data_IF_100858378722
#
_entry.id   IF_100858378722
#
_cell.length_a   1.000
_cell.length_b   1.000
_cell.length_c   1.000
_cell.angle_alpha   90.00
_cell.angle_beta   90.00
_cell.angle_gamma   90.00
#
_symmetry.space_group_name_H-M   'P 1'
#
loop_
_entity.id
_entity.type
_entity.pdbx_description
1 polymer ?
#
# COMPACT_ATOMS: atom_id res chain seq x y z
N UNK A 1 -9.41 21.41 2.15
CA UNK A 1 -10.70 20.51 2.29
C UNK A 1 -11.18 19.66 1.58
N UNK A 2 -10.20 19.23 0.20
CA UNK A 2 -10.85 17.98 -0.53
C UNK A 2 -10.39 16.77 0.10
N UNK A 3 -9.47 16.58 0.89
CA UNK A 3 -9.30 15.67 2.05
C UNK A 3 -9.83 15.00 2.78
N UNK A 4 -10.47 16.25 3.71
CA UNK A 4 -11.58 16.30 4.23
C UNK A 4 -12.60 15.64 4.10
N UNK A 5 -13.48 15.51 2.57
CA UNK A 5 -14.23 15.50 1.71
C UNK A 5 -14.26 13.51 1.47
N UNK A 6 -12.78 13.49 1.11
CA UNK A 6 -12.57 12.29 1.12
C UNK A 6 -12.77 11.47 2.52
N UNK A 7 -11.91 11.92 3.23
CA UNK A 7 -12.28 10.86 4.68
C UNK A 7 -13.76 10.81 5.46
N UNK A 8 -14.64 11.88 5.14
CA UNK A 8 -15.88 11.81 5.31
C UNK A 8 -16.40 11.01 4.53
N UNK A 9 -16.25 10.30 3.29
CA UNK A 9 -16.57 9.77 2.41
C UNK A 9 -16.27 8.07 2.54
N UNK A 10 -14.95 7.86 3.68
CA UNK A 10 -14.93 6.67 3.69
C UNK A 10 -15.86 5.77 4.43
N UNK A 11 -16.13 5.05 3.55
CA UNK A 11 -16.95 3.66 4.70
C UNK A 11 -16.65 2.97 5.87
N UNK A 12 -16.84 3.18 7.01
CA UNK A 12 -16.87 2.42 8.55
C UNK A 12 -16.57 0.71 8.44
N UNK A 13 -15.21 0.73 8.43
CA UNK A 13 -14.64 -0.74 8.28
C UNK A 13 -14.68 -1.59 9.53
N UNK A 14 -15.28 -2.92 9.54
CA UNK A 14 -15.75 -3.47 9.96
C UNK A 14 -14.47 -5.15 10.84
N UNK A 15 -15.20 -5.68 11.60
CA UNK A 15 -14.13 -7.02 11.39
C UNK A 15 -13.90 -7.62 10.88
N UNK A 16 -14.56 -7.80 9.85
CA UNK A 16 -14.31 -8.41 8.30
C UNK A 16 -12.94 -7.77 7.40
N UNK A 17 -13.08 -6.46 7.83
CA UNK A 17 -11.92 -5.67 6.73
C UNK A 17 -10.84 -5.41 7.89
N UNK A 18 -10.24 -6.09 8.67
CA UNK A 18 -9.40 -5.77 9.12
C UNK A 18 -8.25 -7.20 9.68
N UNK A 19 -7.40 -7.08 9.44
CA UNK A 19 -6.29 -8.44 9.71
C UNK A 19 -5.26 -7.68 11.05
N UNK A 20 -5.03 -8.06 11.93
CA UNK A 20 -4.33 -8.03 13.12
C UNK A 20 -2.75 -8.93 12.99
N UNK A 21 -1.63 -8.87 12.73
CA UNK A 21 -1.05 -9.49 13.16
C UNK A 21 0.36 -9.14 14.51
N UNK A 22 0.87 -9.96 14.45
CA UNK A 22 1.84 -10.22 15.72
C UNK A 22 3.32 -10.90 15.20
N UNK A 23 4.61 -10.49 15.34
CA UNK A 23 5.68 -11.37 14.92
C UNK A 23 6.04 -11.88 15.85
N UNK A 24 6.74 -13.30 15.85
CA UNK A 24 6.93 -13.98 16.46
C UNK A 24 8.53 -13.46 17.23
N UNK A 25 8.21 -13.27 18.59
CA UNK A 25 9.35 -12.97 19.47
C UNK A 25 8.98 -12.04 20.30
N UNK A 26 7.49 -10.86 19.90
CA UNK A 26 7.05 -9.65 20.21
C UNK A 26 7.01 -9.90 21.37
N UNK A 27 6.36 -10.48 22.25
CA UNK A 27 6.46 -10.36 23.74
C UNK A 27 7.44 -10.57 24.85
N UNK A 28 8.65 -11.23 23.83
CA UNK A 28 9.58 -11.46 24.75
C UNK A 28 10.64 -10.05 24.34
N UNK A 29 10.24 -9.20 23.43
CA UNK A 29 11.10 -8.16 23.28
C UNK A 29 11.09 -7.11 25.09
N UNK A 30 12.01 -6.17 24.99
CA UNK A 30 12.12 -5.34 26.63
C UNK A 30 11.50 -4.46 26.21
N UNK A 31 10.30 -4.35 27.43
CA UNK A 31 9.53 -3.25 27.69
C UNK A 31 8.05 -3.69 27.24
N UNK A 32 8.08 -5.04 26.85
CA UNK A 32 6.86 -5.66 26.45
C UNK A 32 5.93 -6.13 27.57
N UNK A 33 4.86 -5.90 27.99
CA UNK A 33 4.06 -7.28 29.05
C UNK A 33 3.63 -8.61 28.18
N UNK A 34 4.07 -9.50 29.30
CA UNK A 34 3.87 -10.45 28.63
C UNK A 34 2.43 -11.16 28.07
N UNK A 35 1.04 -9.86 28.58
CA UNK A 35 0.00 -10.30 28.39
C UNK A 35 -0.46 -9.15 26.88
N UNK A 36 0.55 -8.84 26.53
CA UNK A 36 0.37 -7.01 25.88
C UNK A 36 -0.99 -7.58 24.69
N UNK A 37 -1.70 -7.25 24.17
CA UNK A 37 -2.70 -7.22 22.96
C UNK A 37 -2.06 -6.57 21.83
N UNK A 38 -1.25 -5.67 21.91
CA UNK A 38 -0.87 -4.64 21.24
C UNK A 38 -0.57 -5.57 19.67
N UNK A 39 -0.99 -5.08 18.97
CA UNK A 39 -0.60 -5.64 16.95
C UNK A 39 1.36 -4.71 16.56
N UNK A 40 1.44 -5.90 15.97
CA UNK A 40 2.78 -5.32 15.03
C UNK A 40 2.34 -5.06 13.53
N UNK A 41 1.20 -5.55 13.07
CA UNK A 41 0.78 -5.74 11.84
C UNK A 41 -0.68 -4.78 12.42
N UNK A 42 -1.14 -4.50 10.98
CA UNK A 42 -2.49 -4.44 10.08
C UNK A 42 -2.36 -4.40 8.52
N UNK A 43 -3.46 -5.10 8.29
CA UNK A 43 -4.04 -5.03 6.84
C UNK A 43 -5.85 -5.10 6.87
N UNK A 44 -5.89 -3.80 6.40
CA UNK A 44 -7.16 -3.32 6.54
C UNK A 44 -7.58 -3.23 5.02
N UNK A 45 -9.10 -3.18 4.53
CA UNK A 45 -9.57 -3.02 3.46
C UNK A 45 -10.57 -2.08 4.23
N UNK A 46 -10.54 -1.04 2.46
CA UNK A 46 -11.77 0.51 2.73
C UNK A 46 -12.26 0.52 1.80
N UNK A 47 -13.40 1.02 1.70
CA UNK A 47 -14.21 1.50 0.78
C UNK A 47 -14.50 2.90 0.73
N UNK A 48 -14.62 4.02 -0.52
CA UNK A 48 -14.64 5.36 -0.30
C UNK A 48 -16.15 5.51 -1.05
N UNK A 49 -17.22 6.18 -0.82
CA UNK A 49 -18.38 6.26 -1.34
C UNK A 49 -18.30 7.36 -1.69
N UNK A 50 -17.61 7.72 -2.90
CA UNK A 50 -18.03 8.78 -3.75
C UNK A 50 -17.70 8.31 -5.67
N UNK A 51 -18.24 9.22 -5.99
CA UNK A 51 -18.26 9.04 -7.41
C UNK A 51 -17.31 8.61 -8.25
N UNK A 52 -15.99 8.70 -7.64
CA UNK A 52 -14.58 8.60 -8.09
C UNK A 52 -13.86 6.83 -7.42
N UNK A 53 -14.40 6.81 -6.61
CA UNK A 53 -13.72 5.67 -6.17
C UNK A 53 -14.97 4.47 -5.58
N UNK A 54 -16.24 4.88 -6.21
CA UNK A 54 -17.21 3.40 -6.08
C UNK A 54 -16.94 2.00 -6.34
N UNK A 55 -17.02 1.44 -5.33
CA UNK A 55 -16.87 -0.55 -5.78
C UNK A 55 -15.30 -0.73 -6.21
N UNK A 56 -14.54 0.67 -5.68
CA UNK A 56 -12.89 0.38 -5.94
C UNK A 56 -12.37 -0.10 -4.14
N UNK A 57 -11.69 -1.28 -4.29
CA UNK A 57 -11.46 -1.93 -2.75
C UNK A 57 -9.79 -1.20 -2.54
N UNK A 58 -9.59 -0.43 -1.73
CA UNK A 58 -8.71 0.13 -0.97
C UNK A 58 -7.78 -0.35 -0.08
N UNK A 59 -7.10 -1.34 -0.27
CA UNK A 59 -6.12 -2.43 0.56
C UNK A 59 -4.99 -1.58 1.53
N UNK A 60 -4.93 -1.70 2.75
CA UNK A 60 -3.80 -1.37 3.37
C UNK A 60 -2.92 -2.06 4.04
N UNK A 61 -1.75 -1.77 4.46
CA UNK A 61 -1.04 -3.11 4.88
C UNK A 61 0.63 -1.96 5.81
N UNK A 62 0.58 -2.39 6.86
CA UNK A 62 1.66 -1.58 7.70
C UNK A 62 1.98 -3.07 8.89
N UNK A 63 3.47 -2.61 9.34
CA UNK A 63 4.01 -3.99 9.79
C UNK A 63 5.66 -3.40 10.69
N UNK A 64 5.95 -4.20 11.54
CA UNK A 64 7.17 -4.77 11.67
C UNK A 64 7.48 -5.90 11.74
N UNK A 65 8.86 -6.04 11.55
CA UNK A 65 9.91 -7.55 11.37
C UNK A 65 9.40 -7.61 10.12
N UNK A 66 8.92 -6.73 9.32
CA UNK A 66 9.03 -7.35 7.83
C UNK A 66 9.89 -7.78 7.18
N UNK A 67 9.67 -8.35 5.91
CA UNK A 67 11.07 -8.68 5.44
C UNK A 67 12.27 -6.99 4.44
N UNK A 68 11.14 -6.50 4.46
CA UNK A 68 11.80 -4.91 3.81
C UNK A 68 11.03 -3.92 4.31
N UNK A 69 11.93 -2.29 4.41
CA UNK A 69 11.24 -1.28 4.78
C UNK A 69 10.73 -0.83 3.13
N UNK A 70 9.28 -0.83 2.90
CA UNK A 70 8.79 0.10 1.35
C UNK A 70 7.37 1.09 2.49
N UNK A 71 7.32 1.70 1.55
CA UNK A 71 6.40 2.65 1.20
C UNK A 71 6.19 2.73 -0.28
N UNK A 72 4.92 2.26 -0.48
CA UNK A 72 4.18 2.28 -1.50
C UNK A 72 2.94 2.51 -1.68
N UNK A 73 2.52 2.76 -3.46
CA UNK A 73 1.14 2.53 -3.36
C UNK A 73 1.05 1.90 -4.48
N UNK A 74 0.15 0.90 -4.95
CA UNK A 74 -0.08 -0.03 -6.30
C UNK A 74 -1.53 0.25 -6.49
N UNK A 75 -1.56 0.68 -8.04
CA UNK A 75 -2.77 0.60 -8.30
C UNK A 75 -3.05 -0.22 -9.74
N UNK A 76 -3.74 -1.46 -9.24
CA UNK A 76 -4.14 -2.27 -10.21
C UNK A 76 -5.47 -2.01 -11.53
N UNK A 77 -5.09 -1.87 -12.67
CA UNK A 77 -6.18 -1.63 -13.37
C UNK A 77 -7.23 -2.70 -13.33
N UNK A 78 -8.35 -2.62 -13.85
CA UNK A 78 -9.46 -3.41 -13.84
C UNK A 78 -9.03 -4.14 -15.44
N UNK A 79 -9.41 -5.65 -15.53
CA UNK A 79 -9.05 -6.44 -16.68
C UNK A 79 -10.13 -5.49 -17.68
N UNK A 80 -9.68 -5.71 -19.02
CA UNK A 80 -10.53 -5.38 -19.92
C UNK A 80 -11.49 -6.10 -20.13
N UNK A 81 -12.80 -5.37 -20.09
CA UNK A 81 -13.73 -6.83 -20.60
C UNK A 81 -13.87 -7.70 -22.00
N UNK A 82 -13.49 -7.30 -23.07
CA UNK A 82 -12.83 -7.78 -23.91
C UNK A 82 -11.50 -8.32 -24.43
N UNK A 83 -10.92 -9.16 -25.11
CA UNK A 83 -9.85 -9.56 -25.50
C UNK A 83 -9.80 -9.39 -26.74
N UNK A 84 -8.76 -8.34 -27.62
CA UNK A 84 -9.08 -8.78 -29.25
C UNK A 84 -7.97 -9.95 -29.40
N UNK A 85 -7.32 -11.06 -28.36
CA UNK A 85 -6.43 -11.89 -28.55
C UNK A 85 -6.89 -12.98 -28.43
N UNK A 86 -6.20 -14.40 -28.59
CA UNK A 86 -7.11 -15.66 -28.50
C UNK A 86 -6.91 -16.07 -27.68
N UNK A 87 -7.67 -16.69 -26.87
CA UNK A 87 -8.16 -17.30 -25.19
C UNK A 87 -6.92 -17.85 -24.36
N UNK A 88 -5.59 -18.04 -24.82
CA UNK A 88 -4.81 -18.58 -24.44
C UNK A 88 -3.74 -17.20 -23.50
N UNK A 89 -3.82 -16.06 -23.69
CA UNK A 89 -3.18 -15.45 -23.49
C UNK A 89 -3.58 -15.01 -21.88
N UNK A 90 -2.83 -15.30 -20.92
CA UNK A 90 -2.47 -14.92 -19.34
C UNK A 90 -2.63 -13.39 -19.17
N UNK A 91 -3.64 -12.61 -19.47
CA UNK A 91 -3.04 -11.41 -19.37
C UNK A 91 -3.56 -11.01 -18.04
N UNK A 92 -2.32 -10.13 -17.13
CA UNK A 92 -2.09 -10.00 -16.17
C UNK A 92 -2.35 -8.56 -16.30
N UNK A 93 -3.49 -8.29 -15.06
CA UNK A 93 -3.57 -6.69 -14.87
C UNK A 93 -2.55 -5.73 -15.13
N UNK A 94 -2.94 -4.22 -15.78
CA UNK A 94 -2.04 -3.82 -15.82
C UNK A 94 -1.63 -2.90 -13.78
N UNK A 95 -0.40 -2.26 -14.13
CA UNK A 95 0.17 -2.14 -12.30
C UNK A 95 0.44 -0.54 -12.55
N UNK A 96 0.31 0.10 -11.84
CA UNK A 96 0.92 1.41 -11.80
C UNK A 96 1.17 2.23 -10.18
N UNK A 97 2.97 1.65 -9.98
CA UNK A 97 3.56 1.62 -8.73
C UNK A 97 4.22 3.40 -8.50
N UNK A 98 3.74 3.48 -7.48
CA UNK A 98 4.19 4.68 -6.31
C UNK A 98 5.30 4.34 -5.71
N UNK A 99 6.40 4.68 -5.65
CA UNK A 99 7.43 4.18 -4.63
C UNK A 99 8.33 5.20 -3.81
N UNK A 100 8.10 5.53 -2.51
CA UNK A 100 8.88 6.76 -1.91
C UNK A 100 9.96 6.38 -1.05
N UNK A 101 9.67 4.56 -0.69
CA UNK A 101 11.05 3.88 0.26
C UNK A 101 11.29 2.61 -0.47
N UNK A 102 12.34 1.81 -0.66
CA UNK A 102 13.22 2.49 -0.40
C UNK A 102 13.96 3.45 -1.34
N UNK A 103 13.32 3.65 -2.68
CA UNK A 103 13.65 4.53 -3.63
C UNK A 103 12.84 5.52 -4.36
N UNK A 104 13.07 6.48 -4.64
CA UNK A 104 11.38 7.40 -4.69
C UNK A 104 11.70 6.74 -6.39
N UNK A 105 10.72 6.29 -6.88
CA UNK A 105 10.48 5.93 -8.25
C UNK A 105 8.85 5.44 -8.74
N UNK A 106 8.82 5.74 -10.25
CA UNK A 106 6.96 5.21 -10.50
C UNK A 106 7.96 3.84 -11.40
N UNK A 107 6.75 2.37 -11.32
CA UNK A 107 6.83 1.46 -12.29
C UNK A 107 5.58 1.15 -12.96
N UNK A 108 5.48 1.18 -13.89
CA UNK A 108 4.57 0.67 -14.91
C UNK A 108 4.43 -0.30 -15.98
N UNK A 109 3.76 -1.04 -15.33
CA UNK A 109 3.64 -2.60 -15.83
C UNK A 109 2.31 -2.92 -16.75
N UNK A 110 2.68 -2.81 -17.74
CA UNK A 110 1.83 -3.21 -18.86
C UNK A 110 1.88 -4.51 -19.92
N UNK A 111 0.88 -5.14 -20.72
CA UNK A 111 0.71 -5.81 -21.75
C UNK A 111 1.46 -5.11 -23.30
N UNK A 112 1.92 -5.87 -23.52
CA UNK A 112 2.26 -5.35 -25.09
C UNK A 112 2.38 -6.52 -26.04
N UNK A 113 2.41 -6.44 -27.56
CA UNK A 113 2.62 -7.26 -28.38
C UNK A 113 3.99 -7.29 -28.59
N UNK A 114 4.63 -8.62 -28.65
CA UNK A 114 5.60 -9.05 -29.29
C UNK A 114 5.74 -8.54 -30.50
N UNK A 115 6.81 -8.24 -31.12
CA UNK A 115 7.19 -7.81 -32.56
C UNK A 115 7.59 -8.87 -32.91
N UNK A 116 6.74 -9.17 -34.40
CA UNK A 116 6.77 -10.10 -35.98
C UNK A 116 5.33 -10.82 -35.54
N UNK A 117 5.50 -11.79 -36.36
CA UNK A 117 4.10 -12.66 -36.75
C UNK A 117 3.00 -12.78 -35.33
N UNK A 118 1.84 -13.04 -35.63
CA UNK A 118 1.15 -13.40 -34.66
C UNK A 118 0.99 -12.41 -33.47
N UNK A 119 -0.24 -12.58 -32.51
CA UNK A 119 -0.78 -11.78 -31.55
C UNK A 119 -0.63 -12.33 -30.04
N UNK A 120 1.04 -12.73 -30.09
CA UNK A 120 1.71 -12.86 -28.82
C UNK A 120 1.85 -11.28 -27.59
N UNK A 121 1.01 -12.12 -26.53
CA UNK A 121 1.63 -10.42 -25.67
C UNK A 121 2.34 -11.11 -24.81
N UNK A 122 3.34 -10.23 -23.88
CA UNK A 122 3.71 -10.21 -22.70
C UNK A 122 3.87 -8.71 -22.39
N UNK A 123 4.03 -9.46 -20.35
CA UNK A 123 4.09 -7.95 -19.86
C UNK A 123 5.55 -7.58 -20.07
N UNK A 124 5.78 -5.80 -20.16
CA UNK A 124 7.20 -4.69 -19.90
C UNK A 124 6.59 -4.40 -18.81
N UNK A 125 7.96 -3.38 -18.68
CA UNK A 125 7.84 -2.56 -17.41
C UNK A 125 8.46 -1.49 -17.92
N UNK A 126 7.98 -0.32 -17.46
CA UNK A 126 8.57 1.31 -17.92
C UNK A 126 8.76 1.88 -16.38
N UNK A 127 9.94 2.23 -16.22
CA UNK A 127 10.83 2.45 -14.85
C UNK A 127 11.13 3.97 -14.83
N UNK A 128 10.80 4.63 -14.13
CA UNK A 128 11.10 6.14 -14.26
C UNK A 128 12.16 6.33 -12.38
N UNK A 129 13.24 6.58 -11.96
CA UNK A 129 13.81 6.55 -10.47
C UNK A 129 14.42 8.32 -10.90
N UNK A 130 13.73 8.77 -9.50
CA UNK A 130 14.46 10.15 -9.36
C UNK A 130 15.77 10.48 -9.40
N UNK A 131 16.70 9.70 -8.53
CA UNK A 131 17.74 9.72 -8.18
C UNK A 131 18.85 9.56 -9.57
N UNK A 132 18.03 8.77 -10.49
CA UNK A 132 18.71 8.31 -11.91
C UNK A 132 18.76 9.44 -12.37
N UNK A 133 17.70 10.25 -12.67
CA UNK A 133 17.15 11.22 -13.57
C UNK A 133 17.75 12.92 -13.02
N UNK A 134 17.46 12.96 -11.86
CA UNK A 134 17.85 14.13 -10.96
C UNK A 134 19.20 14.40 -10.15
N UNK A 135 19.49 13.24 -10.02
CA UNK A 135 21.13 12.82 -8.85
C UNK A 135 20.36 12.76 -7.56
N UNK A 136 21.60 11.90 -6.63
CA UNK A 136 21.02 11.86 -5.43
C UNK A 136 20.88 12.84 -4.56
N UNK A 137 21.65 13.81 -5.09
CA UNK A 137 21.38 15.35 -4.22
C UNK A 137 20.13 16.63 -4.45
N UNK A 138 19.57 16.40 -5.52
CA UNK A 138 18.42 16.72 -5.74
C UNK A 138 16.89 16.44 -4.75
N UNK A 139 17.12 15.18 -4.19
CA UNK A 139 15.98 14.87 -3.03
C UNK A 139 16.65 15.76 -1.62
N UNK A 140 16.07 16.55 -1.03
CA UNK A 140 16.56 17.19 0.37
C UNK A 140 16.12 15.97 1.20
N UNK A 141 16.14 16.00 2.27
CA UNK A 141 15.85 14.94 3.36
C UNK A 141 14.27 15.66 3.92
N UNK A 142 13.28 14.59 3.99
CA UNK A 142 12.21 14.99 4.40
C UNK A 142 12.15 15.86 5.61
N UNK A 143 12.52 16.04 6.73
CA UNK A 143 12.45 16.68 7.63
C UNK A 143 12.57 17.85 7.46
N UNK A 144 13.99 18.03 6.41
CA UNK A 144 14.33 19.08 6.34
C UNK A 144 13.72 20.29 5.49
N UNK A 145 12.68 19.92 4.55
CA UNK A 145 12.00 20.50 3.84
C UNK A 145 11.14 21.02 4.87
N UNK A 146 10.58 19.79 5.85
CA UNK A 146 9.53 20.03 6.88
C UNK A 146 9.92 21.04 7.55
N UNK A 147 10.91 21.50 8.35
CA UNK A 147 10.97 22.71 8.89
C UNK A 147 11.36 24.28 8.43
N UNK A 148 12.04 24.07 7.07
CA UNK A 148 12.16 25.33 6.26
C UNK A 148 10.52 25.67 6.20
N UNK A 149 9.83 24.89 5.62
CA UNK A 149 8.77 25.01 5.56
C UNK A 149 7.46 25.71 6.57
N UNK A 150 7.54 25.41 8.02
CA UNK A 150 7.55 25.27 9.08
C UNK A 150 7.84 27.35 9.61
N UNK A 151 9.17 27.52 9.50
CA UNK A 151 10.17 28.27 9.50
C UNK A 151 9.37 29.72 8.44
N UNK A 152 9.18 29.27 7.54
CA UNK A 152 8.33 29.89 6.94
C UNK A 152 7.19 30.46 6.70
N UNK A 153 6.17 29.51 7.82
CA UNK A 153 5.04 29.22 7.72
C UNK A 153 3.98 28.76 6.41
N UNK A 154 4.43 28.37 6.18
CA UNK A 154 3.61 27.45 4.57
C UNK A 154 3.43 26.08 5.03
N UNK A 155 1.93 26.23 5.22
CA UNK A 155 1.48 24.52 6.03
C UNK A 155 1.13 23.93 5.12
N UNK A 156 2.09 23.70 3.58
CA UNK A 156 1.14 22.77 2.74
C UNK A 156 1.43 21.51 3.22
N UNK A 157 2.37 20.79 3.51
CA UNK A 157 2.67 19.86 3.55
C UNK A 157 2.37 19.46 5.12
N UNK A 158 1.86 20.32 5.63
CA UNK A 158 1.53 19.71 7.43
C UNK A 158 -0.23 19.26 7.55
N UNK A 159 -0.76 18.51 8.28
CA UNK A 159 -1.97 18.03 7.86
C UNK A 159 -2.78 18.41 9.25
N UNK A 160 -3.87 18.93 8.61
CA UNK A 160 -4.72 19.83 9.48
C UNK A 160 -5.48 19.32 10.47
N UNK A 161 -5.62 20.00 11.76
CA UNK A 161 -6.63 19.45 12.75
C UNK A 161 -7.64 18.56 12.52
N UNK A 162 -8.86 18.82 11.66
CA UNK A 162 -9.80 18.15 10.99
C UNK A 162 -9.87 16.77 10.12
N UNK A 163 -8.30 16.66 9.66
CA UNK A 163 -7.98 15.45 8.98
C UNK A 163 -7.53 14.59 9.47
N UNK A 164 -7.02 14.78 10.97
CA UNK A 164 -6.63 14.31 12.30
C UNK A 164 -7.51 13.67 12.77
N UNK A 165 -8.63 14.08 13.12
CA UNK A 165 -9.74 14.07 13.66
C UNK A 165 -10.44 13.33 13.13
N UNK A 166 -10.96 12.89 11.90
CA UNK A 166 -11.55 12.49 11.03
C UNK A 166 -11.22 10.94 10.67
N UNK A 167 -9.35 10.93 10.75
CA UNK A 167 -8.74 9.61 10.42
C UNK A 167 -8.79 8.62 11.89
N UNK A 168 -8.85 9.55 13.07
CA UNK A 168 -8.81 9.06 14.26
C UNK A 168 -10.37 8.77 14.24
N UNK A 169 -11.34 9.21 13.84
CA UNK A 169 -12.76 8.06 14.06
C UNK A 169 -12.93 7.26 13.18
N UNK A 170 -12.04 7.09 11.91
CA UNK A 170 -12.08 5.73 11.45
C UNK A 170 -11.50 4.56 12.28
N UNK A 171 -10.24 5.14 12.68
CA UNK A 171 -9.43 3.98 13.07
C UNK A 171 -9.38 3.60 14.56
N UNK A 172 -10.48 4.20 15.47
CA UNK A 172 -10.89 4.15 16.94
C UNK A 172 -11.95 3.16 17.51
N UNK A 173 -12.29 3.00 15.97
CA UNK A 173 -13.43 1.83 16.47
C UNK A 173 -13.09 0.43 16.42
N UNK A 174 -11.99 0.44 15.34
CA UNK A 174 -11.18 -1.07 14.75
C UNK A 174 -10.40 -1.09 15.91
N UNK A 175 -9.51 -0.25 16.75
CA UNK A 175 -8.86 -0.46 18.17
C UNK A 175 -9.78 -1.15 19.52
N UNK A 176 -10.69 -1.19 19.28
CA UNK A 176 -11.96 -1.24 20.04
C UNK A 176 -12.18 -3.02 20.17
N UNK A 177 -12.12 -3.31 18.91
CA UNK A 177 -12.85 -5.04 18.47
C UNK A 177 -11.38 -5.96 19.06
N UNK A 178 -12.29 -6.80 19.83
CA UNK A 178 -11.32 -7.50 20.57
C UNK A 178 -10.68 -8.76 19.63
N UNK A 179 -9.89 -8.28 18.71
CA UNK A 179 -9.49 -9.07 17.71
C UNK A 179 -8.12 -9.68 18.59
N UNK A 180 -7.93 -11.06 17.79
CA UNK A 180 -6.87 -11.66 18.13
C UNK A 180 -5.76 -11.65 17.13
N UNK A 181 -4.56 -11.12 17.30
CA UNK A 181 -3.57 -10.72 16.40
C UNK A 181 -2.74 -12.39 15.92
N UNK A 182 -2.89 -12.36 14.75
CA UNK A 182 -2.57 -13.38 14.23
C UNK A 182 -0.28 -13.46 13.93
N UNK A 183 -0.06 -14.64 14.43
CA UNK A 183 1.26 -14.88 14.13
C UNK A 183 2.05 -15.12 12.65
N UNK A 184 2.70 -14.28 12.87
CA UNK A 184 3.80 -14.34 11.77
C UNK A 184 5.46 -14.38 11.76
N UNK A 185 6.16 -14.88 11.24
CA UNK A 185 7.31 -15.10 11.06
C UNK A 185 8.61 -14.05 10.81
N UNK A 186 9.47 -13.13 11.69
CA UNK A 186 10.39 -12.17 11.18
C UNK A 186 10.19 -12.48 10.17
N UNK A 187 10.99 -11.35 9.17
CA UNK A 187 11.26 -11.50 7.65
C UNK A 187 10.23 -11.72 6.64
N UNK A 188 9.07 -12.13 6.96
CA UNK A 188 7.65 -12.20 6.42
C UNK A 188 7.59 -11.19 5.70
N UNK A 189 5.95 -11.14 5.29
CA UNK A 189 4.96 -10.10 4.95
C UNK A 189 3.54 -10.05 5.61
N UNK A 190 4.31 -10.78 6.75
CA UNK A 190 2.92 -10.60 7.66
C UNK A 190 2.07 -12.22 7.65
N UNK A 191 1.30 -12.10 8.35
CA UNK A 191 0.37 -13.02 8.88
C UNK A 191 -0.17 -13.77 7.65
N UNK A 192 -0.81 -15.00 7.36
CA UNK A 192 -1.71 -15.19 6.03
C UNK A 192 -2.63 -14.71 5.80
N UNK A 193 -3.65 -14.61 7.06
CA UNK A 193 -4.44 -13.93 6.92
C UNK A 193 -5.11 -12.39 6.19
N UNK A 194 -3.94 -11.96 5.71
CA UNK A 194 -3.81 -10.77 4.81
C UNK A 194 -3.59 -10.92 4.02
N UNK A 195 -3.36 -12.28 3.40
CA UNK A 195 -3.28 -12.44 1.84
C UNK A 195 -5.07 -12.65 1.39
N UNK A 196 -5.35 -13.42 2.26
CA UNK A 196 -6.63 -14.14 2.57
C UNK A 196 -8.12 -12.39 2.28
N UNK A 197 -7.63 -11.64 2.94
CA UNK A 197 -8.13 -10.02 2.71
C UNK A 197 -8.29 -9.33 1.53
N UNK A 198 -7.18 -9.90 0.92
CA UNK A 198 -6.48 -8.96 -0.78
C UNK A 198 -7.66 -9.71 -2.12
N UNK A 199 -7.48 -11.53 -1.49
CA UNK A 199 -7.57 -12.92 -2.73
C UNK A 199 -9.52 -12.59 -3.02
N UNK A 200 -10.01 -11.88 -2.08
CA UNK A 200 -11.29 -11.89 -2.42
C UNK A 200 -12.13 -11.05 -3.50
N UNK A 201 -11.21 -10.34 -3.91
CA UNK A 201 -11.32 -9.09 -5.38
C UNK A 201 -10.64 -9.53 -6.11
N UNK A 202 -9.45 -10.35 -6.16
CA UNK A 202 -8.58 -11.10 -7.10
C UNK A 202 -7.44 -10.47 -7.55
N UNK A 203 -6.90 -9.93 -6.38
CA UNK A 203 -5.69 -9.18 -5.81
C UNK A 203 -5.18 -10.01 -5.37
N UNK A 204 -3.97 -9.44 -5.21
CA UNK A 204 -3.17 -9.72 -4.47
C UNK A 204 -1.60 -8.33 -4.11
N UNK A 205 -1.38 -8.43 -2.95
CA UNK A 205 -0.45 -7.77 -2.12
C UNK A 205 1.21 -7.52 -3.22
N UNK A 206 1.36 -6.48 -4.11
CA UNK A 206 2.51 -6.43 -5.24
C UNK A 206 3.66 -5.69 -4.27
N UNK A 207 4.71 -5.59 -4.67
CA UNK A 207 6.12 -5.08 -3.80
C UNK A 207 6.52 -4.60 -5.57
N UNK A 208 6.41 -3.99 -6.36
CA UNK A 208 6.56 -2.90 -7.26
C UNK A 208 8.39 -2.43 -7.36
N UNK A 209 8.34 -2.18 -6.00
CA UNK A 209 9.91 -1.12 -5.34
C UNK A 209 10.67 -2.14 -4.93
N UNK A 210 10.15 -3.66 -4.87
CA UNK A 210 11.19 -4.78 -4.66
C UNK A 210 11.64 -5.09 -5.78
N UNK A 211 11.09 -5.62 -6.91
CA UNK A 211 10.86 -6.31 -7.70
C UNK A 211 12.59 -6.52 -8.51
N UNK A 212 13.38 -5.28 -8.57
CA UNK A 212 14.68 -5.16 -9.27
C UNK A 212 15.92 -5.36 -7.93
N UNK A 213 16.09 -5.45 -6.75
CA UNK A 213 16.77 -5.50 -5.54
C UNK A 213 17.14 -6.92 -5.60
N UNK A 214 16.46 -8.20 -5.94
CA UNK A 214 16.82 -9.42 -6.11
C UNK A 214 17.34 -10.01 -7.51
N UNK A 215 17.57 -9.35 -7.96
CA UNK A 215 18.56 -9.18 -9.46
C UNK A 215 19.87 -8.51 -9.32
#
# INVERSE_FOLDING_TARGET
DEKVKVLQAVRQAGADDIVLGRYEGYLQEDGVATDSRTPSYAALRLYIDNWRWQGVPFYMRSGKGLTAKVTEITMQFKHVPHLLFPENVDLMPNHLSLCSQPEEAIHLRFATKLPGAGMRVKPVDMDFHYAQDFGDTALPAAYERLLLDAMQGDAALFTRGDEIELAWELIDPLTELELTPHTYPVGGWGPEQADDLIAVENCSWHCGCLGRLQE
#
